data_IF_243213892970
#
_entry.id   IF_243213892970
#
_cell.length_a   1.000
_cell.length_b   1.000
_cell.length_c   1.000
_cell.angle_alpha   90.00
_cell.angle_beta   90.00
_cell.angle_gamma   90.00
#
_symmetry.space_group_name_H-M   'P 1'
#
loop_
_entity.id
_entity.type
_entity.pdbx_description
1 polymer ?
#
# COMPACT_ATOMS: atom_id res chain seq x y z
N UNK A 1 24.51 -4.78 -26.12
CA UNK A 1 24.06 -4.41 -24.62
C UNK A 1 24.33 -2.64 -25.40
N UNK A 2 23.18 -2.00 -24.38
CA UNK A 2 23.07 -0.68 -23.92
C UNK A 2 24.34 0.25 -23.96
N UNK A 3 24.06 1.50 -24.29
CA UNK A 3 25.15 2.57 -24.06
C UNK A 3 25.32 2.81 -21.99
N UNK A 4 26.45 3.31 -21.76
CA UNK A 4 26.52 2.99 -20.31
C UNK A 4 24.99 4.10 -19.38
N UNK A 5 24.77 5.07 -20.24
CA UNK A 5 23.74 5.76 -19.59
C UNK A 5 22.27 5.18 -20.42
N UNK A 6 22.31 4.01 -20.70
CA UNK A 6 20.89 3.33 -20.73
C UNK A 6 20.69 2.45 -20.23
N UNK A 7 19.44 2.01 -19.75
CA UNK A 7 18.92 0.92 -19.09
C UNK A 7 18.51 -0.29 -20.32
N UNK A 8 18.72 -1.39 -20.12
CA UNK A 8 18.46 -2.13 -21.32
C UNK A 8 17.24 -2.80 -20.74
N UNK A 9 16.12 -2.92 -21.29
CA UNK A 9 14.54 -3.51 -20.89
C UNK A 9 14.83 -5.21 -21.37
N UNK A 10 14.00 -5.97 -21.02
CA UNK A 10 14.04 -7.54 -20.95
C UNK A 10 13.51 -8.06 -22.26
N UNK A 11 13.12 -7.40 -22.74
CA UNK A 11 13.06 -7.47 -24.34
C UNK A 11 14.51 -7.25 -25.08
N UNK A 12 15.16 -6.58 -24.82
CA UNK A 12 16.59 -5.95 -25.32
C UNK A 12 16.28 -4.69 -25.45
N UNK A 13 15.52 -3.60 -25.98
CA UNK A 13 15.53 -2.70 -26.06
C UNK A 13 15.87 -1.52 -24.56
N UNK A 14 16.33 -0.45 -25.73
CA UNK A 14 17.44 0.50 -24.71
C UNK A 14 16.62 1.75 -24.28
N UNK A 15 16.09 1.96 -23.26
CA UNK A 15 15.23 3.27 -23.04
C UNK A 15 16.58 4.33 -22.15
N UNK A 16 16.76 5.63 -21.68
CA UNK A 16 17.35 6.29 -20.76
C UNK A 16 17.26 5.57 -19.87
N UNK A 17 18.21 6.10 -18.64
CA UNK A 17 18.39 5.20 -17.32
C UNK A 17 17.35 6.30 -16.49
N UNK A 18 16.86 7.51 -16.50
CA UNK A 18 16.11 8.33 -16.64
C UNK A 18 14.88 8.20 -16.01
N UNK A 19 14.26 7.03 -17.10
CA UNK A 19 13.14 6.78 -17.56
C UNK A 19 12.69 5.26 -16.69
N UNK A 20 13.57 5.11 -15.52
CA UNK A 20 13.92 3.75 -14.93
C UNK A 20 12.89 4.13 -13.41
N UNK A 21 11.81 3.23 -13.42
CA UNK A 21 11.12 3.67 -12.15
C UNK A 21 10.54 5.30 -11.95
N UNK A 22 10.17 5.84 -12.92
CA UNK A 22 9.43 7.45 -13.37
C UNK A 22 8.07 7.05 -13.55
N UNK A 23 7.47 5.86 -13.16
CA UNK A 23 6.10 5.70 -13.59
C UNK A 23 5.69 5.44 -14.79
N UNK A 24 6.33 5.82 -15.42
CA UNK A 24 6.27 6.06 -16.94
C UNK A 24 6.67 4.42 -17.73
N UNK A 25 5.68 3.80 -19.00
CA UNK A 25 6.12 2.67 -19.45
C UNK A 25 6.80 2.86 -20.37
N UNK A 26 8.59 3.03 -20.69
CA UNK A 26 9.03 3.61 -21.76
C UNK A 26 9.69 2.05 -22.54
N UNK A 27 9.80 0.86 -21.76
CA UNK A 27 9.63 -0.60 -22.55
C UNK A 27 8.90 -1.16 -22.41
N UNK A 28 8.58 -1.57 -24.09
CA UNK A 28 7.56 -2.52 -23.80
C UNK A 28 6.77 -3.63 -23.50
N UNK A 29 7.66 -4.07 -22.32
CA UNK A 29 7.74 -5.00 -21.76
C UNK A 29 7.38 -4.45 -20.57
N UNK A 30 7.44 -3.41 -20.20
CA UNK A 30 7.31 -2.58 -19.02
C UNK A 30 8.52 -2.89 -18.02
N UNK A 31 9.86 -3.29 -18.16
CA UNK A 31 10.54 -3.82 -17.46
C UNK A 31 11.39 -2.56 -16.75
N UNK A 32 11.21 -1.62 -16.98
CA UNK A 32 11.88 -0.44 -16.58
C UNK A 32 11.27 0.24 -15.31
N UNK A 33 9.42 -0.34 -15.57
CA UNK A 33 9.16 -0.53 -13.84
C UNK A 33 9.37 -1.23 -13.10
N UNK A 34 9.93 -2.55 -13.27
CA UNK A 34 10.08 -3.76 -12.52
C UNK A 34 11.67 -3.92 -11.93
N UNK A 35 11.45 -4.53 -10.57
CA UNK A 35 11.94 -4.63 -9.69
C UNK A 35 12.67 -2.98 -8.56
N UNK A 36 11.72 -2.33 -9.27
CA UNK A 36 12.16 -0.59 -8.32
C UNK A 36 12.74 -0.59 -7.03
N UNK A 37 13.51 -0.21 -6.43
CA UNK A 37 13.50 0.09 -4.76
C UNK A 37 12.63 1.35 -5.02
N UNK A 38 11.65 1.21 -3.75
CA UNK A 38 10.96 2.35 -3.14
C UNK A 38 11.37 3.03 -2.49
N UNK A 39 11.26 4.13 -3.00
CA UNK A 39 11.87 5.53 -2.19
C UNK A 39 11.77 4.71 -0.59
N UNK A 40 12.50 6.02 0.27
CA UNK A 40 12.87 5.32 1.60
C UNK A 40 11.76 5.32 2.81
N UNK A 41 10.38 5.83 2.11
CA UNK A 41 9.47 6.05 2.94
C UNK A 41 8.04 5.11 2.46
N UNK A 42 8.49 4.52 1.13
CA UNK A 42 7.01 3.77 -0.07
C UNK A 42 7.02 2.34 0.50
N UNK A 43 5.83 1.82 0.53
CA UNK A 43 5.43 0.60 1.03
C UNK A 43 5.77 -0.01 -0.70
N UNK A 44 6.07 -1.39 -0.73
CA UNK A 44 6.65 -1.98 -1.59
C UNK A 44 5.85 -2.97 -1.83
N UNK A 45 4.77 -3.27 -2.83
CA UNK A 45 3.76 -4.27 -3.01
C UNK A 45 4.50 -5.52 -3.68
N UNK A 46 4.24 -6.85 -2.91
CA UNK A 46 4.33 -8.02 -3.93
C UNK A 46 4.65 -8.08 -5.34
N UNK A 47 3.62 -7.34 -6.07
CA UNK A 47 4.45 -7.04 -7.00
C UNK A 47 4.89 -5.93 -7.59
N UNK A 48 5.92 -5.59 -6.84
CA UNK A 48 6.46 -4.70 -7.18
C UNK A 48 6.58 -3.01 -7.38
N UNK A 49 5.20 -2.95 -7.12
CA UNK A 49 4.54 -1.24 -7.34
C UNK A 49 5.13 -0.70 -5.90
N UNK A 50 5.06 0.60 -5.77
CA UNK A 50 5.59 1.26 -4.88
C UNK A 50 4.18 2.01 -4.69
N UNK A 51 3.54 2.34 -3.04
CA UNK A 51 2.87 2.79 -2.48
C UNK A 51 3.53 4.30 -1.76
N UNK A 52 3.07 5.44 -2.46
CA UNK A 52 2.76 6.78 -1.16
C UNK A 52 2.81 6.18 0.42
N UNK A 53 3.62 6.52 1.35
CA UNK A 53 3.35 6.13 2.55
C UNK A 53 1.80 7.03 3.10
N UNK A 54 1.56 7.78 2.27
CA UNK A 54 -0.12 8.12 2.33
C UNK A 54 -1.01 7.36 1.78
N UNK A 55 -0.89 6.64 1.06
CA UNK A 55 -1.96 5.24 0.42
C UNK A 55 -1.32 4.06 1.24
N UNK A 56 -0.73 3.70 2.28
CA UNK A 56 -0.80 2.52 2.95
C UNK A 56 -1.60 2.91 3.98
N UNK A 57 -2.85 1.31 4.38
CA UNK A 57 -3.70 1.84 5.20
C UNK A 57 -4.51 3.22 4.74
N UNK A 58 -5.24 3.32 3.22
CA UNK A 58 -6.11 4.45 3.13
C UNK A 58 -7.04 4.06 3.00
N UNK A 59 -7.89 2.51 3.01
CA UNK A 59 -9.13 2.12 2.86
C UNK A 59 -8.76 1.88 0.96
N UNK A 60 -8.05 2.22 0.38
CA UNK A 60 -8.14 1.92 -0.98
C UNK A 60 -7.30 0.40 -1.48
N UNK A 61 -7.62 0.10 -2.26
CA UNK A 61 -6.25 -0.97 -2.71
C UNK A 61 -5.63 -0.27 -3.43
N UNK A 62 -4.23 0.28 -3.26
CA UNK A 62 -3.49 0.72 -4.03
C UNK A 62 -2.46 0.11 -4.78
N UNK A 63 -2.26 -1.74 -4.34
CA UNK A 63 -1.56 -2.54 -4.68
C UNK A 63 -2.67 -3.82 -5.10
N UNK A 64 -2.24 -4.08 -6.25
CA UNK A 64 -2.64 -5.02 -7.45
C UNK A 64 -3.68 -6.37 -6.72
N UNK A 65 -2.91 -6.50 -5.67
CA UNK A 65 -3.40 -7.28 -4.67
C UNK A 65 -4.45 -6.89 -3.04
N UNK A 66 -4.05 -5.75 -3.17
CA UNK A 66 -4.82 -4.83 -2.15
C UNK A 66 -3.78 -5.09 -0.72
N UNK A 67 -2.49 -5.70 -0.88
CA UNK A 67 -1.43 -5.93 0.46
C UNK A 67 -1.31 -4.71 1.13
N UNK A 68 -1.38 -3.53 0.65
CA UNK A 68 -0.87 -2.16 0.96
C UNK A 68 -1.97 -1.81 2.42
N UNK A 69 -3.45 -2.99 2.27
CA UNK A 69 -4.35 -2.46 3.48
C UNK A 69 -4.41 -4.15 3.97
N UNK A 70 -3.85 -4.71 4.03
CA UNK A 70 -3.34 -6.27 4.92
C UNK A 70 -2.99 -6.00 6.15
N UNK A 71 -1.56 -5.23 6.33
CA UNK A 71 -0.83 -5.43 7.32
C UNK A 71 -1.03 -4.23 7.93
N UNK A 72 -1.99 -3.28 8.08
CA UNK A 72 -1.92 -2.11 8.97
C UNK A 72 -1.10 -2.03 10.41
N UNK A 73 -0.57 -2.81 11.35
CA UNK A 73 -0.03 -2.99 12.72
C UNK A 73 -1.51 -3.21 13.71
N UNK A 74 -0.87 -2.29 14.54
CA UNK A 74 -2.17 -1.77 15.60
C UNK A 74 -3.41 -1.04 15.10
N UNK A 75 -3.68 -1.05 13.56
CA UNK A 75 -5.01 -0.37 13.30
C UNK A 75 -5.91 -1.66 12.64
N UNK A 76 -7.23 -1.46 13.43
CA UNK A 76 -8.26 -1.83 12.35
C UNK A 76 -8.43 -0.61 11.21
N UNK A 77 -9.10 -1.91 10.52
CA UNK A 77 -9.91 -1.47 8.95
C UNK A 77 -11.19 -1.04 9.28
N UNK A 78 -12.04 -0.29 9.09
CA UNK A 78 -12.89 -0.25 8.97
C UNK A 78 -13.97 -0.58 7.65
N UNK A 79 -14.79 -0.64 7.90
CA UNK A 79 -15.69 -1.53 6.44
C UNK A 79 -16.03 -0.10 5.48
N UNK A 80 -15.58 1.09 5.54
CA UNK A 80 -15.55 2.24 4.93
C UNK A 80 -14.33 2.39 4.07
N UNK A 81 -13.20 1.51 4.64
CA UNK A 81 -11.80 1.56 4.16
C UNK A 81 -10.56 2.43 5.02
N UNK A 82 -11.47 3.10 5.81
CA UNK A 82 -10.56 4.36 6.78
C UNK A 82 -9.94 3.10 8.05
N UNK A 83 -8.83 3.50 8.25
CA UNK A 83 -8.18 2.71 9.42
C UNK A 83 -8.02 3.72 10.63
N UNK A 84 -8.17 3.11 11.76
CA UNK A 84 -8.19 3.66 13.20
C UNK A 84 -7.67 2.66 13.82
N UNK A 85 -7.25 3.36 15.02
CA UNK A 85 -6.14 2.53 16.17
C UNK A 85 -6.94 1.36 16.79
N UNK A 86 -6.26 0.13 17.23
CA UNK A 86 -7.07 -0.75 18.02
C UNK A 86 -7.53 -0.15 19.36
N UNK A 87 -6.77 1.12 19.88
CA UNK A 87 -7.13 2.02 21.09
C UNK A 87 -8.79 2.65 20.71
N UNK A 88 -9.04 2.73 19.92
CA UNK A 88 -10.16 3.52 18.82
C UNK A 88 -10.70 2.60 18.42
N UNK A 89 -10.43 1.37 18.25
CA UNK A 89 -11.60 -0.06 18.10
C UNK A 89 -12.46 -0.55 19.14
N UNK A 90 -13.67 -0.57 19.50
CA UNK A 90 -14.88 -1.02 20.00
C UNK A 90 -14.45 -0.29 21.72
N UNK A 91 -14.27 1.38 21.78
CA UNK A 91 -13.99 1.86 23.06
C UNK A 91 -15.12 2.38 23.35
N UNK A 92 -16.36 2.56 22.76
CA UNK A 92 -17.67 3.14 23.08
C UNK A 92 -17.85 4.12 22.05
N UNK A 93 -16.83 4.87 21.20
CA UNK A 93 -17.28 5.82 20.19
C UNK A 93 -16.88 5.29 18.75
N UNK A 94 -18.02 5.72 18.29
CA UNK A 94 -17.83 5.92 16.95
C UNK A 94 -16.56 5.95 16.38
N UNK A 95 -14.93 5.60 15.86
CA UNK A 95 -14.63 6.89 15.44
C UNK A 95 -14.15 5.80 13.75
N UNK A 96 -14.52 5.38 13.32
CA UNK A 96 -14.74 4.93 11.85
C UNK A 96 -15.69 5.65 11.41
N UNK A 97 -16.09 6.10 9.75
CA UNK A 97 -17.28 6.95 9.81
C UNK A 97 -18.54 6.25 9.36
N UNK A 98 -18.05 4.99 9.58
CA UNK A 98 -19.81 3.57 9.18
C UNK A 98 -19.79 3.45 10.56
N UNK A 99 -19.36 3.38 11.81
CA UNK A 99 -19.10 3.10 13.27
C UNK A 99 -18.57 1.54 13.03
N UNK A 100 -18.09 0.87 11.83
CA UNK A 100 -17.17 -0.77 11.87
C UNK A 100 -16.27 -0.49 12.85
N UNK A 101 -16.64 0.43 13.40
CA UNK A 101 -14.80 0.19 14.59
C UNK A 101 -16.06 -0.18 16.12
N UNK A 102 -16.98 -0.39 15.83
CA UNK A 102 -18.35 -0.38 16.84
C UNK A 102 -19.35 -1.63 16.51
N UNK A 103 -19.05 -2.64 15.92
CA UNK A 103 -20.11 -3.47 14.80
C UNK A 103 -20.96 -3.90 15.74
N UNK A 104 -21.39 -3.58 17.06
CA UNK A 104 -22.11 -3.92 18.09
C UNK A 104 -22.09 -3.79 19.91
N UNK A 105 -20.73 -3.05 19.47
CA UNK A 105 -19.75 -2.71 20.74
C UNK A 105 -19.43 -4.15 21.06
N UNK A 106 -17.85 -4.30 21.08
CA UNK A 106 -17.36 -5.64 21.01
C UNK A 106 -17.42 -6.66 22.56
N UNK A 107 -17.76 -7.33 21.59
CA UNK A 107 -18.06 -9.15 22.85
C UNK A 107 -18.31 -8.97 24.30
N UNK A 108 -18.87 -7.56 25.00
CA UNK A 108 -19.06 -7.44 26.00
C UNK A 108 -17.61 -7.53 26.84
N UNK A 109 -16.87 -6.79 27.09
CA UNK A 109 -15.84 -6.73 28.55
C UNK A 109 -17.12 -7.46 30.03
N UNK A 110 -17.03 -8.57 30.09
CA UNK A 110 -17.60 -9.63 31.60
C UNK A 110 -16.46 -8.49 32.51
N UNK A 111 -17.67 -8.20 33.65
CA UNK A 111 -17.42 -7.86 35.24
C UNK A 111 -15.75 -7.58 35.38
N UNK A 112 -15.86 -6.12 36.46
CA UNK A 112 -15.09 -6.26 37.44
C UNK A 112 -15.38 -4.77 38.13
N UNK A 113 -16.35 -4.70 38.62
CA UNK A 113 -16.49 -4.93 40.05
C UNK A 113 -18.13 -4.56 40.91
#
# INVERSE_FOLDING_TARGET
>A
SCHGDQFQCLNGMCVGQEVRCDGDYACVDHSDERNCACRSAEFKCPDGKCVHPSKFCNGESDCTDGSDEWSCGDRHACADGTCVTWSLTCNGVSDCQDGSDEPKLCGKHDTMR
#
